data_IF_526918752525
#
_entry.id   IF_526918752525
#
_cell.length_a   1.000
_cell.length_b   1.000
_cell.length_c   1.000
_cell.angle_alpha   90.00
_cell.angle_beta   90.00
_cell.angle_gamma   90.00
#
_symmetry.space_group_name_H-M   'P 1'
#
loop_
_entity.id
_entity.type
_entity.pdbx_description
1 polymer ?
#
# COMPACT_ATOMS: atom_id res chain seq x y z
N UNK A 1 -14.91 6.42 -5.43
CA UNK A 1 -14.17 6.54 -6.43
C UNK A 1 -14.52 5.17 -7.53
N UNK A 2 -14.62 3.75 -6.29
CA UNK A 2 -14.57 2.52 -6.21
C UNK A 2 -15.92 1.91 -6.96
N UNK A 3 -16.88 2.54 -5.90
CA UNK A 3 -18.17 2.36 -7.01
C UNK A 3 -18.70 2.81 -7.86
N UNK A 4 -17.84 4.19 -8.08
CA UNK A 4 -18.00 5.10 -9.80
C UNK A 4 -17.50 3.98 -10.67
N UNK A 5 -16.38 3.26 -10.92
CA UNK A 5 -15.71 2.52 -11.37
C UNK A 5 -16.66 1.28 -11.54
N UNK A 6 -17.21 0.68 -10.61
CA UNK A 6 -18.10 -0.47 -10.97
C UNK A 6 -19.19 -0.33 -11.80
N UNK A 7 -19.98 1.32 -11.28
CA UNK A 7 -21.01 1.46 -12.16
C UNK A 7 -21.02 1.59 -13.69
N UNK A 8 -19.71 2.41 -13.87
CA UNK A 8 -19.12 2.88 -15.84
C UNK A 8 -18.89 1.45 -16.02
N UNK A 9 -18.52 0.41 -15.65
CA UNK A 9 -17.89 -1.02 -15.98
C UNK A 9 -18.92 -2.05 -15.86
N UNK A 10 -20.39 -1.72 -15.53
CA UNK A 10 -21.38 -2.54 -15.22
C UNK A 10 -20.77 -3.87 -14.55
N UNK A 11 -19.61 -3.47 -13.80
CA UNK A 11 -19.01 -5.10 -13.47
C UNK A 11 -17.74 -4.61 -12.01
N UNK A 12 -17.13 -5.57 -11.23
CA UNK A 12 -16.02 -4.95 -10.69
C UNK A 12 -15.11 -5.13 -12.00
N UNK A 13 -13.91 -4.15 -11.97
CA UNK A 13 -12.54 -4.33 -12.19
C UNK A 13 -12.04 -5.88 -12.22
N UNK A 14 -10.76 -5.56 -13.31
CA UNK A 14 -10.38 -7.32 -13.52
C UNK A 14 -8.68 -7.00 -11.90
N UNK A 15 -8.42 -6.06 -12.50
CA UNK A 15 -7.36 -5.50 -11.25
C UNK A 15 -7.47 -4.32 -10.77
N UNK A 16 -7.07 -3.76 -9.62
CA UNK A 16 -7.16 -2.81 -9.06
C UNK A 16 -5.82 -2.06 -8.16
N UNK A 17 -5.31 -1.56 -8.37
CA UNK A 17 -3.71 -0.88 -7.58
C UNK A 17 -4.65 0.42 -6.62
N UNK A 18 -4.25 0.78 -5.24
CA UNK A 18 -4.45 1.57 -4.24
C UNK A 18 -3.39 1.78 -3.92
N UNK A 19 -3.39 3.27 -4.18
CA UNK A 19 -2.01 3.97 -3.37
C UNK A 19 -1.80 4.45 -2.27
N UNK A 20 -2.59 3.74 -1.52
CA UNK A 20 -2.55 3.83 0.36
C UNK A 20 -3.23 3.17 0.92
N UNK A 21 -3.19 2.58 2.05
CA UNK A 21 -3.84 1.36 2.74
C UNK A 21 -5.12 2.18 2.93
N UNK A 22 -5.51 3.67 3.66
CA UNK A 22 -7.09 3.68 3.79
C UNK A 22 -8.16 3.62 2.10
N UNK A 23 -7.20 3.62 0.98
CA UNK A 23 -7.80 3.59 -0.30
C UNK A 23 -8.49 2.01 -0.35
N UNK A 24 -7.64 1.19 -0.25
CA UNK A 24 -7.66 -0.13 0.25
C UNK A 24 -8.71 -0.26 1.12
N UNK A 25 -8.68 -0.32 2.06
CA UNK A 25 -9.93 0.02 3.23
C UNK A 25 -11.34 0.58 2.20
N UNK A 26 -11.06 1.41 1.87
CA UNK A 26 -12.61 2.18 1.34
C UNK A 26 -13.10 0.90 0.28
N UNK A 27 -11.66 0.43 -0.58
CA UNK A 27 -12.35 -0.73 -1.62
C UNK A 27 -12.94 -2.11 -1.03
N UNK A 28 -11.97 -2.61 0.18
CA UNK A 28 -12.67 -3.59 0.75
C UNK A 28 -14.03 -3.48 1.37
N UNK A 29 -13.91 -2.27 2.32
CA UNK A 29 -15.29 -1.93 2.69
C UNK A 29 -16.73 -1.88 1.63
N UNK A 30 -16.54 -1.76 -0.10
CA UNK A 30 -17.26 -1.46 -0.26
C UNK A 30 -17.67 -2.92 -0.80
N UNK A 31 -16.56 -3.36 -1.11
CA UNK A 31 -16.35 -5.10 -1.70
C UNK A 31 -17.35 -5.91 -0.84
N UNK A 32 -17.09 -5.63 0.51
CA UNK A 32 -17.50 -6.07 1.62
C UNK A 32 -19.65 -5.74 1.64
N UNK A 33 -19.55 -4.96 1.27
CA UNK A 33 -20.91 -4.36 1.59
C UNK A 33 -21.74 -5.03 0.26
N UNK A 34 -21.51 -5.34 -1.13
CA UNK A 34 -21.76 -5.61 -2.25
C UNK A 34 -21.79 -7.25 -2.42
N UNK A 35 -21.18 -7.89 -1.16
CA UNK A 35 -20.88 -9.24 -1.47
C UNK A 35 -20.06 -9.95 -2.99
N UNK A 36 -18.81 -8.62 -2.58
CA UNK A 36 -17.60 -8.91 -4.43
C UNK A 36 -16.51 -9.67 -3.58
N UNK A 37 -16.10 -9.52 -2.34
CA UNK A 37 -15.54 -10.37 -1.63
C UNK A 37 -14.75 -11.65 -2.70
N UNK A 38 -15.24 -12.45 -3.00
CA UNK A 38 -15.13 -13.48 -3.68
C UNK A 38 -14.87 -13.31 -5.07
N UNK A 39 -14.95 -12.43 -5.86
CA UNK A 39 -14.79 -11.71 -6.82
C UNK A 39 -13.36 -12.02 -7.61
N UNK A 40 -13.38 -12.39 -8.58
CA UNK A 40 -11.99 -12.49 -9.27
C UNK A 40 -11.49 -11.21 -10.08
N UNK A 41 -11.17 -10.21 -8.65
CA UNK A 41 -10.80 -9.24 -8.83
C UNK A 41 -9.12 -9.37 -8.21
N UNK A 42 -7.73 -8.76 -8.81
CA UNK A 42 -6.62 -8.56 -8.40
C UNK A 42 -6.33 -7.36 -7.74
N UNK A 43 -6.15 -7.62 -6.42
CA UNK A 43 -5.61 -6.50 -5.66
C UNK A 43 -4.44 -5.91 -5.25
N UNK A 44 -3.99 -5.02 -5.79
CA UNK A 44 -2.60 -4.55 -5.18
C UNK A 44 -2.51 -3.14 -4.27
N UNK A 45 -1.65 -3.28 -3.65
CA UNK A 45 -1.54 -1.70 -2.64
C UNK A 45 -0.51 -1.61 -2.14
N UNK A 46 -0.41 -0.30 -1.92
CA UNK A 46 0.88 0.55 -1.11
C UNK A 46 0.53 0.46 0.29
N UNK A 47 1.96 0.33 0.95
CA UNK A 47 1.96 -0.29 2.44
C UNK A 47 1.59 -1.43 2.25
N UNK A 48 2.01 -2.36 3.27
CA UNK A 48 1.74 -3.93 3.92
C UNK A 48 1.72 -3.95 4.82
N UNK A 49 0.46 -3.85 5.48
CA UNK A 49 0.00 -4.17 7.40
C UNK A 49 -0.12 -5.87 7.40
N UNK A 50 0.36 -5.87 8.22
CA UNK A 50 0.50 -7.51 8.76
C UNK A 50 -1.08 -8.39 8.87
N UNK A 51 -1.99 -7.54 8.97
CA UNK A 51 -3.33 -7.74 8.89
C UNK A 51 -3.78 -8.26 7.46
N UNK A 52 -3.50 -7.93 6.88
CA UNK A 52 -3.63 -8.39 5.35
C UNK A 52 -3.32 -10.21 5.03
N UNK A 53 -2.33 -10.40 5.82
CA UNK A 53 -2.33 -11.89 5.90
C UNK A 53 -3.50 -13.15 6.43
N UNK A 54 -4.48 -11.95 7.26
CA UNK A 54 -5.49 -12.67 7.79
C UNK A 54 -7.02 -12.54 7.20
N UNK A 55 -7.08 -12.00 6.09
CA UNK A 55 -7.72 -11.12 5.23
C UNK A 55 -8.58 -12.68 4.18
N UNK A 56 -9.75 -12.40 4.34
CA UNK A 56 -10.14 -13.77 2.84
C UNK A 56 -9.70 -13.07 1.38
N UNK A 57 -9.55 -12.15 1.07
CA UNK A 57 -8.76 -12.10 0.13
C UNK A 57 -7.41 -11.46 -0.24
N UNK A 58 -6.99 -11.64 -1.36
CA UNK A 58 -5.44 -11.79 -1.90
C UNK A 58 -5.10 -10.40 -2.04
N UNK A 59 -4.05 -9.74 -1.11
CA UNK A 59 -3.76 -8.35 -1.81
C UNK A 59 -1.83 -8.75 -1.86
N UNK A 60 -1.79 -8.21 -3.37
CA UNK A 60 -0.18 -8.25 -3.37
C UNK A 60 -0.10 -6.42 -2.69
N UNK A 61 1.23 -6.08 -2.18
CA UNK A 61 1.88 -5.12 -1.71
C UNK A 61 2.67 -4.85 -2.04
N UNK A 62 3.54 -3.45 -2.33
CA UNK A 62 4.60 -2.95 -2.10
C UNK A 62 4.68 -2.78 -0.55
N UNK A 63 6.01 -2.75 0.07
CA UNK A 63 6.49 -2.60 1.28
C UNK A 63 7.78 -2.09 1.46
N UNK A 64 7.49 -0.82 2.83
CA UNK A 64 8.42 -0.12 2.65
C UNK A 64 9.57 -0.75 3.66
N UNK A 65 10.62 -0.41 3.96
CA UNK A 65 11.78 -0.50 4.50
C UNK A 65 11.41 0.46 5.90
N UNK A 66 10.28 0.48 6.46
CA UNK A 66 9.97 1.36 7.46
C UNK A 66 11.06 1.99 8.33
N UNK A 67 11.54 0.48 8.77
CA UNK A 67 12.77 0.43 10.01
C UNK A 67 14.13 1.59 9.34
N UNK A 68 14.27 1.11 8.40
CA UNK A 68 15.14 2.17 7.49
C UNK A 68 14.64 3.38 7.24
N UNK A 69 13.65 3.74 6.96
CA UNK A 69 13.38 5.16 6.42
C UNK A 69 13.66 5.74 7.73
N UNK A 70 12.55 5.25 9.17
CA UNK A 70 12.84 5.85 10.18
C UNK A 70 14.49 6.18 11.03
N UNK A 71 15.35 5.24 10.36
CA UNK A 71 16.84 5.31 10.93
C UNK A 71 17.27 6.34 10.51
N UNK A 72 17.61 6.27 9.14
CA UNK A 72 17.40 7.41 8.01
C UNK A 72 17.43 9.05 7.93
N UNK A 73 16.07 8.74 8.51
CA UNK A 73 15.53 10.04 8.74
C UNK A 73 15.86 10.88 10.07
N UNK A 74 15.87 10.13 11.04
CA UNK A 74 16.71 10.32 12.38
C UNK A 74 18.07 11.02 12.09
N UNK A 75 19.01 9.71 11.07
CA UNK A 75 20.46 10.22 11.34
C UNK A 75 20.09 11.21 10.40
N UNK A 76 19.60 11.91 9.46
CA UNK A 76 19.87 13.30 9.04
C UNK A 76 19.25 14.44 9.75
N UNK A 77 18.04 14.28 10.23
CA UNK A 77 17.91 15.55 11.34
C UNK A 77 18.77 15.46 12.04
N UNK A 78 19.48 14.49 13.12
CA UNK A 78 20.39 14.66 13.73
C UNK A 78 22.07 15.36 13.66
N UNK A 79 22.10 15.47 12.27
CA UNK A 79 23.35 15.43 11.64
C UNK A 79 23.34 17.26 11.36
N UNK A 80 21.54 17.61 10.80
CA UNK A 80 21.07 18.93 10.84
C UNK A 80 21.02 19.79 11.88
N UNK A 81 20.71 18.99 13.03
CA UNK A 81 20.65 19.33 14.47
C UNK A 81 22.38 19.78 15.36
N UNK A 82 22.84 19.26 15.05
CA UNK A 82 24.18 19.50 14.85
C UNK A 82 25.47 20.56 14.48
N UNK A 83 24.50 21.09 12.97
CA UNK A 83 24.89 22.20 12.18
C UNK A 83 26.13 21.81 11.19
N UNK A 84 25.86 20.05 11.02
CA UNK A 84 26.01 20.02 9.74
C UNK A 84 25.02 20.03 8.98
N UNK A 85 25.83 19.60 7.23
CA UNK A 85 24.82 19.21 5.67
C UNK A 85 25.05 18.28 5.75
N UNK A 86 24.01 16.83 5.52
CA UNK A 86 24.33 16.08 5.52
C UNK A 86 24.22 16.03 3.69
N UNK A 87 25.46 14.73 3.20
CA UNK A 87 25.44 14.28 1.92
C UNK A 87 25.27 13.17 1.59
N UNK A 88 24.34 13.19 0.55
CA UNK A 88 23.32 13.61 0.19
C UNK A 88 22.24 13.85 1.27
N UNK A 89 21.20 14.89 1.21
CA UNK A 89 20.24 15.31 1.54
C UNK A 89 18.80 14.32 1.49
N UNK A 90 18.84 13.89 0.29
CA UNK A 90 18.12 12.66 0.07
C UNK A 90 18.53 11.33 0.23
N UNK A 91 17.72 10.67 0.78
CA UNK A 91 17.85 8.83 0.77
C UNK A 91 17.24 8.34 0.01
N UNK A 92 17.36 7.14 -0.39
CA UNK A 92 16.55 6.57 -1.49
C UNK A 92 16.98 5.02 -1.30
N UNK A 93 15.51 4.54 -0.54
CA UNK A 93 15.64 3.18 0.11
C UNK A 93 14.54 1.98 -1.18
N UNK A 94 15.17 1.27 -1.48
CA UNK A 94 14.13 0.26 -2.49
C UNK A 94 13.07 -0.42 -1.40
N UNK A 95 12.12 -0.61 -2.14
CA UNK A 95 10.69 -0.72 -1.40
C UNK A 95 10.58 -2.57 -2.58
N UNK A 96 10.30 -3.50 -1.29
CA UNK A 96 10.06 -4.84 -2.30
C UNK A 96 8.38 -5.08 -2.27
N UNK A 97 8.29 -6.13 -3.20
CA UNK A 97 6.89 -6.94 -3.58
C UNK A 97 6.50 -7.97 -2.82
N UNK A 98 5.64 -7.83 -2.31
CA UNK A 98 5.06 -9.51 -0.87
C UNK A 98 3.60 -9.56 -1.74
N UNK A 99 3.85 -10.71 -2.43
CA UNK A 99 3.59 -11.48 -3.55
C UNK A 99 2.42 -12.48 -2.66
N UNK A 100 1.08 -12.23 -2.44
CA UNK A 100 0.15 -12.99 -2.08
C UNK A 100 -0.91 -13.92 -3.01
N UNK A 101 -1.15 -13.42 -3.95
CA UNK A 101 -1.31 -14.34 -5.37
C UNK A 101 -0.12 -15.25 -5.84
N UNK A 102 -0.68 -16.63 -5.85
CA UNK A 102 -0.04 -17.98 -6.33
C UNK A 102 -1.09 -18.42 -6.78
#
# INVERSE_FOLDING_TARGET
>A
MFAALCARLGRPPKALFTAACGLLEGVLRYMSQYNLLDSKIHLASFDDHYLYDSLSVRIDTIQQDNRQLAFHCFELISQLIEGETPSPLQRYLPASLQKRYR
#
